data_IF_744565762559
#
_entry.id   IF_744565762559
#
_cell.length_a   1.000
_cell.length_b   1.000
_cell.length_c   1.000
_cell.angle_alpha   90.00
_cell.angle_beta   90.00
_cell.angle_gamma   90.00
#
_symmetry.space_group_name_H-M   'P 1'
#
loop_
_entity.id
_entity.type
_entity.pdbx_description
1 polymer ?
#
# COMPACT_ATOMS: atom_id res chain seq x y z
N UNK A 1 -11.16 16.89 3.90
CA UNK A 1 -10.51 15.89 3.97
C UNK A 1 -9.90 14.84 2.96
N UNK A 2 -8.73 13.94 3.37
CA UNK A 2 -8.65 13.17 1.67
C UNK A 2 -9.89 12.27 1.97
N UNK A 3 -10.50 12.19 0.91
CA UNK A 3 -11.54 11.36 0.63
C UNK A 3 -11.35 10.00 0.64
N UNK A 4 -10.95 8.82 1.73
CA UNK A 4 -10.96 8.00 2.44
C UNK A 4 -11.73 6.66 1.30
N UNK A 5 -11.62 6.17 0.71
CA UNK A 5 -12.01 4.90 -0.21
C UNK A 5 -11.83 3.62 0.65
N UNK A 6 -10.16 3.30 1.17
CA UNK A 6 -10.39 2.11 2.48
C UNK A 6 -8.92 2.64 3.03
N UNK A 7 -9.20 2.05 4.04
CA UNK A 7 -7.60 2.15 5.12
C UNK A 7 -7.74 1.10 6.06
N UNK A 8 -6.78 0.07 6.51
CA UNK A 8 -6.14 -0.42 7.46
C UNK A 8 -5.04 0.15 8.25
N UNK A 9 -4.99 0.88 8.33
CA UNK A 9 -4.01 1.78 9.66
C UNK A 9 -4.30 1.66 10.74
N UNK A 10 -3.17 1.51 11.49
CA UNK A 10 -3.22 1.13 12.78
C UNK A 10 -4.16 0.19 13.20
N UNK A 11 -4.32 -0.82 12.53
CA UNK A 11 -5.37 -1.81 12.95
C UNK A 11 -7.14 -1.60 12.89
N UNK A 12 -7.22 -0.07 12.36
CA UNK A 12 -8.26 0.13 12.49
C UNK A 12 -9.24 -0.24 11.06
N UNK A 13 -9.79 -0.78 10.18
CA UNK A 13 -10.41 -1.26 9.23
C UNK A 13 -11.09 -0.24 9.04
N UNK A 14 -11.53 0.73 7.91
CA UNK A 14 -12.57 1.38 7.60
C UNK A 14 -12.38 1.18 6.20
N UNK A 15 -13.63 0.45 5.07
CA UNK A 15 -13.53 0.00 3.85
C UNK A 15 -14.93 1.17 3.48
N UNK A 16 -14.61 1.71 2.53
CA UNK A 16 -15.98 2.98 1.99
C UNK A 16 -16.19 2.55 0.72
N UNK A 17 -15.54 1.57 -0.12
CA UNK A 17 -15.65 0.90 -1.34
C UNK A 17 -17.28 0.75 -2.12
N UNK A 18 -18.19 0.20 -1.12
CA UNK A 18 -19.43 0.62 -1.52
C UNK A 18 -20.61 1.10 -1.18
N UNK A 19 -19.76 2.46 0.28
CA UNK A 19 -20.75 3.10 0.77
C UNK A 19 -20.79 4.91 0.01
N UNK A 20 -22.00 4.91 -0.12
CA UNK A 20 -22.36 6.10 -0.61
C UNK A 20 -21.67 7.30 -0.18
N UNK A 21 -21.07 8.25 -0.85
CA UNK A 21 -20.10 9.24 -0.69
C UNK A 21 -20.68 9.70 0.89
N UNK A 22 -21.80 10.06 1.02
CA UNK A 22 -22.41 11.04 2.38
C UNK A 22 -22.21 10.25 3.47
N UNK A 23 -22.23 8.96 3.32
CA UNK A 23 -22.00 8.04 4.48
C UNK A 23 -21.12 6.89 5.02
N UNK A 24 -19.47 7.81 4.45
CA UNK A 24 -18.02 7.60 4.11
C UNK A 24 -17.82 7.56 5.80
N UNK A 25 -17.17 6.78 6.00
CA UNK A 25 -16.27 6.81 7.64
C UNK A 25 -15.35 7.64 7.35
N UNK A 26 -14.73 8.14 8.48
CA UNK A 26 -13.39 8.69 8.67
C UNK A 26 -12.75 7.94 9.42
N UNK A 27 -11.08 7.09 9.05
CA UNK A 27 -10.78 6.73 10.18
C UNK A 27 -10.06 7.73 11.30
N UNK A 28 -10.67 6.93 12.28
CA UNK A 28 -10.05 8.11 13.81
C UNK A 28 -8.06 7.65 13.68
N UNK A 29 -7.40 7.56 13.19
CA UNK A 29 -6.27 7.21 13.10
C UNK A 29 -5.31 7.94 12.31
N UNK A 30 -5.83 8.30 11.19
CA UNK A 30 -5.15 8.47 9.94
C UNK A 30 -5.27 9.70 10.06
N UNK A 31 -3.71 10.37 10.12
CA UNK A 31 -3.08 11.58 9.89
C UNK A 31 -2.23 11.72 8.62
N UNK A 32 -2.27 11.68 7.75
CA UNK A 32 -1.75 11.97 6.66
C UNK A 32 -1.95 13.38 6.14
N UNK A 33 -0.82 14.02 5.49
CA UNK A 33 -1.16 15.38 4.58
C UNK A 33 -1.98 14.80 3.52
N UNK A 34 -2.75 15.71 2.78
CA UNK A 34 -3.58 15.85 1.44
C UNK A 34 -2.45 15.48 0.41
N UNK A 35 -1.33 16.63 0.80
CA UNK A 35 -0.34 16.79 -0.46
C UNK A 35 1.10 16.12 0.09
N UNK A 36 1.66 15.62 -1.12
CA UNK A 36 3.47 15.11 -0.69
C UNK A 36 4.03 16.62 -1.06
N UNK A 37 3.70 17.25 -2.11
CA UNK A 37 4.21 18.45 -2.39
C UNK A 37 3.52 19.23 -2.98
N UNK A 38 3.81 20.61 -3.02
CA UNK A 38 2.73 21.52 -3.89
C UNK A 38 1.88 21.10 -5.06
N UNK A 39 0.40 20.42 -4.99
CA UNK A 39 0.02 20.37 -6.58
C UNK A 39 0.12 19.20 -6.77
N UNK A 40 0.87 17.65 -6.05
CA UNK A 40 0.99 16.59 -5.76
C UNK A 40 0.06 15.93 -4.77
N UNK A 41 -1.12 15.47 -5.09
CA UNK A 41 -1.95 14.63 -4.07
C UNK A 41 -1.49 13.69 -3.84
N UNK A 42 -2.16 13.01 -2.44
CA UNK A 42 -1.94 11.66 -2.74
C UNK A 42 -3.04 10.64 -2.41
N UNK A 43 -2.22 9.83 -3.45
CA UNK A 43 -3.40 8.95 -4.01
C UNK A 43 -4.02 7.59 -3.31
N UNK A 44 -2.58 7.41 -2.58
CA UNK A 44 -2.60 6.20 -1.67
C UNK A 44 -1.17 6.09 -1.07
N UNK A 45 -1.24 5.65 0.42
CA UNK A 45 -0.01 5.36 1.07
C UNK A 45 -0.21 3.60 1.45
N UNK A 46 1.20 3.50 1.72
CA UNK A 46 1.37 2.06 2.24
C UNK A 46 2.73 2.49 2.66
N UNK A 47 2.16 2.16 4.15
CA UNK A 47 3.63 1.59 5.27
C UNK A 47 3.42 0.47 6.31
N UNK A 48 4.79 0.37 7.14
CA UNK A 48 4.46 -0.84 8.26
C UNK A 48 3.32 -0.89 9.03
N UNK A 49 2.46 0.17 8.83
CA UNK A 49 1.39 0.03 9.90
C UNK A 49 -0.01 0.00 8.99
N UNK A 50 0.19 -0.48 7.38
CA UNK A 50 -1.27 -0.59 6.65
C UNK A 50 -0.79 0.09 5.24
N UNK A 51 -2.12 0.35 5.12
CA UNK A 51 -2.48 1.21 3.26
C UNK A 51 -3.65 2.02 3.49
N UNK A 52 -3.51 3.19 2.88
CA UNK A 52 -4.62 4.24 2.67
C UNK A 52 -4.93 4.15 1.51
N UNK A 53 -5.82 4.30 0.86
CA UNK A 53 -6.83 4.60 -0.67
C UNK A 53 -7.27 6.14 -0.40
N UNK A 54 -7.07 7.01 -1.12
CA UNK A 54 -7.90 7.97 -1.50
C UNK A 54 -7.86 7.89 -2.56
N UNK A 55 -8.00 7.35 -3.68
CA UNK A 55 -8.35 7.37 -5.41
C UNK A 55 -8.58 6.02 -5.28
N UNK A 56 -9.80 5.64 -6.42
CA UNK A 56 -9.88 4.35 -7.04
C UNK A 56 -9.25 4.22 -7.86
N UNK A 57 -8.58 4.85 -8.92
CA UNK A 57 -7.52 4.63 -10.06
C UNK A 57 -5.94 4.42 -9.56
N UNK A 58 -6.10 3.85 -8.53
CA UNK A 58 -5.13 3.04 -7.71
C UNK A 58 -4.68 1.68 -8.15
N UNK A 59 -3.38 1.37 -8.45
CA UNK A 59 -2.82 0.09 -8.55
C UNK A 59 -2.59 -0.23 -7.94
N UNK A 60 -2.74 -1.28 -6.98
CA UNK A 60 -2.60 -1.84 -5.50
C UNK A 60 -1.39 -2.48 -5.34
N UNK A 61 -1.70 -4.01 -6.79
CA UNK A 61 -0.86 -4.95 -6.77
C UNK A 61 0.81 -4.11 -7.54
N UNK A 62 1.11 -3.06 -8.01
CA UNK A 62 1.79 -2.23 -8.42
C UNK A 62 2.54 -1.40 -7.33
N UNK A 63 1.75 -0.64 -6.83
CA UNK A 63 1.79 -0.14 -5.36
C UNK A 63 2.81 -0.79 -3.97
N UNK A 64 2.14 -1.85 -4.07
CA UNK A 64 2.82 -3.23 -3.26
C UNK A 64 3.96 -3.42 -3.56
N UNK A 65 4.17 -3.85 -5.17
CA UNK A 65 5.17 -3.85 -5.16
C UNK A 65 6.95 -3.04 -5.28
N UNK A 66 5.98 -1.62 -5.43
CA UNK A 66 7.25 -0.58 -5.75
C UNK A 66 7.35 -0.26 -3.98
N UNK A 67 6.85 -0.66 -3.27
CA UNK A 67 7.00 -0.76 -1.85
C UNK A 67 7.91 -1.65 -1.59
N UNK A 68 7.74 -3.29 -1.63
CA UNK A 68 8.31 -4.49 -1.70
C UNK A 68 9.70 -4.26 -2.16
N UNK A 69 10.04 -3.77 -3.33
CA UNK A 69 11.14 -3.19 -4.30
C UNK A 69 12.11 -2.05 -3.27
N UNK A 70 11.48 -1.28 -2.53
CA UNK A 70 11.96 -0.35 -1.70
C UNK A 70 12.31 -0.55 -0.31
N UNK A 71 11.80 -1.62 0.12
CA UNK A 71 12.17 -2.37 1.30
C UNK A 71 13.39 -2.99 1.22
N UNK A 72 13.34 -3.62 -0.10
CA UNK A 72 14.44 -4.71 -0.69
C UNK A 72 15.86 -3.61 -0.63
N UNK A 73 15.72 -2.43 -1.45
CA UNK A 73 16.69 -1.33 -1.68
C UNK A 73 16.85 -1.29 -0.07
N UNK A 74 16.55 -0.58 0.90
CA UNK A 74 17.26 -0.43 1.95
C UNK A 74 17.50 -1.60 2.89
N UNK A 75 17.39 -2.44 2.20
CA UNK A 75 18.54 -3.94 3.54
C UNK A 75 19.75 -3.52 3.42
N UNK A 76 20.19 -3.37 4.81
CA UNK A 76 21.73 -3.42 5.36
C UNK A 76 22.30 -5.04 5.26
N UNK A 77 21.47 -5.80 4.56
CA UNK A 77 21.92 -7.36 4.58
C UNK A 77 21.99 -8.41 5.67
N UNK A 78 22.42 -7.14 7.18
CA UNK A 78 22.49 -8.33 8.30
C UNK A 78 22.22 -9.90 8.56
N UNK A 79 20.57 -9.70 8.26
CA UNK A 79 19.67 -11.12 8.75
C UNK A 79 19.31 -11.09 7.56
N UNK A 80 19.69 -12.76 7.31
CA UNK A 80 19.15 -13.24 6.29
C UNK A 80 17.64 -13.16 5.88
N UNK A 81 16.98 -13.34 6.73
CA UNK A 81 15.27 -13.31 6.23
C UNK A 81 15.00 -11.82 5.68
N UNK A 82 16.04 -10.50 6.04
CA UNK A 82 15.75 -9.66 5.59
C UNK A 82 16.27 -9.23 3.67
N UNK A 83 17.57 -9.56 3.98
CA UNK A 83 18.42 -9.87 2.73
C UNK A 83 17.44 -10.84 1.33
N UNK A 84 17.32 -11.68 1.81
CA UNK A 84 16.73 -12.99 0.96
C UNK A 84 15.41 -12.84 0.95
N UNK A 85 14.54 -12.72 2.03
CA UNK A 85 13.50 -12.68 1.97
C UNK A 85 12.18 -11.76 1.43
N UNK A 86 12.92 -10.49 1.69
CA UNK A 86 12.21 -9.22 1.09
C UNK A 86 12.34 -9.33 -0.63
N UNK A 87 13.59 -9.89 -0.63
CA UNK A 87 13.63 -10.26 -2.63
C UNK A 87 12.79 -10.90 -3.16
N UNK A 88 12.16 -12.02 -2.53
CA UNK A 88 11.42 -12.89 -2.64
C UNK A 88 9.83 -12.58 -2.94
N UNK A 89 9.52 -11.69 -2.12
CA UNK A 89 8.60 -11.06 -1.84
C UNK A 89 8.51 -9.86 -2.65
N UNK A 90 9.76 -9.19 -3.15
CA UNK A 90 9.37 -8.13 -4.38
C UNK A 90 9.23 -8.58 -5.42
N UNK A 91 10.09 -10.00 -5.69
CA UNK A 91 9.85 -10.62 -7.17
C UNK A 91 8.53 -11.27 -7.67
N UNK A 92 7.83 -11.81 -6.22
CA UNK A 92 6.94 -12.54 -6.29
C UNK A 92 5.53 -11.19 -6.24
N UNK A 93 5.55 -9.97 -5.80
CA UNK A 93 4.50 -8.97 -5.95
C UNK A 93 4.78 -8.46 -7.48
N UNK A 94 6.05 -8.19 -7.86
CA UNK A 94 6.26 -7.83 -9.13
C UNK A 94 5.70 -8.99 -10.77
N UNK A 95 5.93 -10.24 -9.87
CA UNK A 95 5.03 -11.05 -11.20
C UNK A 95 3.19 -10.99 -11.38
N UNK A 96 3.04 -10.36 -10.06
CA UNK A 96 1.48 -10.61 -9.75
C UNK A 96 1.21 -9.02 -10.40
N UNK A 97 1.75 -7.76 -10.30
CA UNK A 97 1.49 -6.51 -10.95
C UNK A 97 1.76 -6.78 -12.44
N UNK A 98 2.85 -7.95 -13.15
CA UNK A 98 2.66 -7.84 -14.51
C UNK A 98 1.98 -8.58 -15.04
N UNK A 99 0.91 -9.42 -14.45
CA UNK A 99 -0.24 -10.20 -14.71
C UNK A 99 0.52 -11.90 -14.94
N UNK A 100 1.89 -12.00 -14.46
CA UNK A 100 2.26 -13.21 -14.11
C UNK A 100 2.03 -14.20 -12.87
N UNK A 101 1.56 -13.55 -12.19
CA UNK A 101 1.28 -14.11 -11.18
C UNK A 101 0.78 -15.61 -10.89
N UNK A 102 0.75 -16.42 -9.97
CA UNK A 102 0.31 -18.04 -9.44
C UNK A 102 -0.17 -17.64 -8.22
N UNK A 103 -1.07 -19.10 -8.39
CA UNK A 103 -1.90 -19.75 -6.87
C UNK A 103 -0.65 -19.52 -5.67
N UNK A 104 0.04 -20.19 -6.63
CA UNK A 104 1.38 -21.07 -5.61
C UNK A 104 2.75 -20.40 -5.91
N UNK A 105 3.39 -20.27 -4.60
CA UNK A 105 4.95 -20.10 -5.39
C UNK A 105 5.72 -20.82 -5.75
N UNK A 106 6.25 -21.04 -6.60
CA UNK A 106 7.26 -22.32 -6.92
C UNK A 106 7.71 -23.10 -6.01
#
# INVERSE_FOLDING_TARGET
>A
MANIIFSSWQEELVDNRKVEEKDRKEPENVRIPSEFRPGERIKAFMGWDGIILCDDDVDIADMCANYAAAVQKESCGKCFPCRVGTRVVADWLKKIASGEGKDEYP
#
